data_IF_921695704339
#
_entry.id   IF_921695704339
#
_cell.length_a   1.000
_cell.length_b   1.000
_cell.length_c   1.000
_cell.angle_alpha   90.00
_cell.angle_beta   90.00
_cell.angle_gamma   90.00
#
_symmetry.space_group_name_H-M   'P 1'
#
loop_
_entity.id
_entity.type
_entity.pdbx_description
1 polymer ?
#
# COMPACT_ATOMS: atom_id res chain seq x y z
N UNK A 1 -25.18 3.39 -1.77
CA UNK A 1 -24.24 4.64 -0.61
C UNK A 1 -23.64 4.56 0.29
N UNK A 2 -22.28 4.53 -0.04
CA UNK A 2 -21.33 4.35 1.44
C UNK A 2 -20.67 5.38 1.51
N UNK A 3 -20.89 6.40 2.63
CA UNK A 3 -20.48 7.69 2.67
C UNK A 3 -18.93 7.90 2.73
N UNK A 4 -18.60 8.68 2.26
CA UNK A 4 -16.77 9.10 1.72
C UNK A 4 -16.12 8.24 0.51
N UNK A 5 -16.69 8.31 -0.74
CA UNK A 5 -15.94 8.25 -1.95
C UNK A 5 -16.08 9.82 -2.10
N UNK A 6 -15.17 10.57 -2.26
CA UNK A 6 -14.77 11.61 -2.86
C UNK A 6 -14.02 11.92 -3.98
N UNK A 7 -14.07 12.37 -4.89
CA UNK A 7 -13.07 12.07 -6.09
C UNK A 7 -11.15 12.39 -5.84
N UNK A 8 -11.40 13.37 -4.41
CA UNK A 8 -10.19 13.32 -4.00
C UNK A 8 -9.44 12.28 -2.82
N UNK A 9 -10.52 11.03 -2.62
CA UNK A 9 -10.20 9.76 -2.02
C UNK A 9 -9.02 8.81 -3.05
N UNK A 10 -8.96 9.17 -4.47
CA UNK A 10 -8.71 8.55 -5.48
C UNK A 10 -7.21 8.96 -5.64
N UNK A 11 -5.91 8.28 -5.50
CA UNK A 11 -4.62 8.36 -5.81
C UNK A 11 -3.77 7.74 -6.46
N UNK A 12 -2.98 8.21 -7.29
CA UNK A 12 -2.16 7.61 -7.84
C UNK A 12 -0.38 7.33 -7.62
N UNK A 13 -0.37 5.57 -7.10
CA UNK A 13 0.82 5.72 -6.13
C UNK A 13 2.20 4.74 -7.43
N UNK A 14 3.31 5.30 -7.41
CA UNK A 14 4.12 4.71 -8.46
C UNK A 14 4.46 3.32 -7.67
N UNK A 15 4.44 2.37 -8.69
CA UNK A 15 4.58 0.71 -8.32
C UNK A 15 6.63 0.71 -8.21
N UNK A 16 6.86 0.53 -6.82
CA UNK A 16 8.49 0.23 -6.57
C UNK A 16 8.89 -0.79 -7.91
N UNK A 17 9.55 -0.65 -7.63
CA UNK A 17 10.41 -1.80 -8.90
C UNK A 17 10.43 -2.66 -8.42
N UNK A 18 10.93 -3.12 -6.99
CA UNK A 18 10.99 -4.57 -6.75
C UNK A 18 9.47 -5.37 -6.71
N UNK A 19 8.10 -4.57 -6.23
CA UNK A 19 7.08 -4.88 -6.55
C UNK A 19 6.97 -5.97 -7.67
N UNK A 20 7.85 -4.62 -9.52
CA UNK A 20 7.42 -5.12 -10.83
C UNK A 20 8.77 -6.45 -10.56
N UNK A 21 9.18 -6.03 -10.21
CA UNK A 21 10.81 -7.95 -10.34
C UNK A 21 10.36 -8.92 -9.48
N UNK A 22 9.11 -8.70 -8.14
CA UNK A 22 8.70 -9.78 -8.07
C UNK A 22 7.58 -10.13 -8.58
N UNK A 23 6.99 -10.29 -10.02
CA UNK A 23 6.18 -10.43 -10.53
C UNK A 23 4.59 -10.12 -10.11
N UNK A 24 4.66 -8.59 -9.66
CA UNK A 24 3.19 -8.13 -9.46
C UNK A 24 2.30 -7.76 -10.49
N UNK A 25 2.79 -7.04 -11.86
CA UNK A 25 2.05 -7.14 -13.02
C UNK A 25 1.67 -8.43 -13.39
N UNK A 26 2.17 -9.49 -13.72
CA UNK A 26 1.95 -11.01 -13.85
C UNK A 26 0.80 -11.34 -12.85
N UNK A 27 0.99 -11.38 -11.73
CA UNK A 27 -0.28 -11.73 -10.97
C UNK A 27 -1.31 -11.02 -11.47
N UNK A 28 -1.18 -9.24 -11.74
CA UNK A 28 -2.60 -8.69 -11.59
C UNK A 28 -3.39 -9.37 -13.26
N UNK A 29 -2.52 -9.55 -14.19
CA UNK A 29 -2.83 -9.84 -15.46
C UNK A 29 -3.46 -10.95 -15.36
N UNK A 30 -2.87 -12.40 -14.60
CA UNK A 30 -3.46 -13.61 -14.14
C UNK A 30 -4.85 -13.33 -13.26
N UNK A 31 -4.77 -12.70 -12.21
CA UNK A 31 -5.89 -12.28 -11.71
C UNK A 31 -7.18 -11.90 -12.35
N UNK A 32 -7.01 -11.04 -13.10
CA UNK A 32 -7.96 -10.41 -14.28
C UNK A 32 -8.18 -11.35 -15.42
N UNK A 33 -7.54 -11.96 -15.32
CA UNK A 33 -8.37 -13.03 -16.50
C UNK A 33 -9.01 -14.54 -15.75
N UNK A 34 -8.72 -14.18 -14.64
CA UNK A 34 -9.39 -15.82 -13.86
C UNK A 34 -10.67 -15.69 -13.66
N UNK A 35 -11.49 -16.50 -14.19
CA UNK A 35 -13.05 -16.51 -14.21
C UNK A 35 -13.37 -16.52 -12.95
N UNK A 36 -13.01 -16.47 -11.68
CA UNK A 36 -13.36 -15.90 -10.43
C UNK A 36 -12.85 -14.82 -10.50
N UNK A 37 -12.30 -13.54 -11.30
CA UNK A 37 -12.15 -12.65 -11.15
C UNK A 37 -13.58 -11.42 -10.65
N UNK A 38 -14.06 -10.93 -9.23
CA UNK A 38 -14.87 -10.10 -8.68
C UNK A 38 -14.59 -8.81 -8.33
N UNK A 39 -13.78 -8.42 -9.44
CA UNK A 39 -13.44 -7.23 -9.04
C UNK A 39 -12.30 -6.76 -7.90
N UNK A 40 -11.78 -7.81 -7.35
CA UNK A 40 -11.13 -8.01 -6.61
C UNK A 40 -9.69 -8.19 -6.91
N UNK A 41 -8.56 -7.76 -6.50
CA UNK A 41 -7.09 -8.09 -6.76
C UNK A 41 -7.06 -9.68 -6.00
N UNK A 42 -7.29 -9.38 -4.50
CA UNK A 42 -7.44 -10.64 -3.41
C UNK A 42 -8.35 -11.04 -3.44
N UNK A 43 -8.92 -12.62 -3.69
CA UNK A 43 -10.15 -13.07 -3.55
C UNK A 43 -10.51 -13.27 -2.04
N UNK A 44 -9.09 -14.04 -1.83
CA UNK A 44 -8.61 -15.03 -0.92
C UNK A 44 -8.93 -14.33 0.59
N UNK A 45 -9.02 -12.88 0.36
CA UNK A 45 -9.18 -12.23 2.41
C UNK A 45 -10.93 -11.72 2.20
N UNK A 46 -11.16 -12.68 3.07
CA UNK A 46 -12.43 -12.96 3.76
C UNK A 46 -12.84 -11.53 4.47
N UNK A 47 -14.27 -10.95 4.31
CA UNK A 47 -14.46 -10.02 5.56
C UNK A 47 -14.31 -10.50 6.93
N UNK A 48 -13.75 -9.87 7.69
CA UNK A 48 -14.34 -10.43 9.71
C UNK A 48 -15.70 -10.14 9.47
N UNK A 49 -15.40 -10.36 11.30
CA UNK A 49 -16.48 -10.02 12.36
C UNK A 49 -17.23 -8.80 11.89
N UNK A 50 -16.61 -7.41 11.68
CA UNK A 50 -16.68 -6.08 11.84
C UNK A 50 -17.14 -5.63 10.31
N UNK A 51 -17.24 -6.65 9.28
CA UNK A 51 -17.72 -6.45 8.07
C UNK A 51 -16.32 -6.01 7.18
N UNK A 52 -15.31 -5.59 7.98
CA UNK A 52 -14.17 -5.29 7.29
C UNK A 52 -13.24 -6.23 6.68
N UNK A 53 -12.35 -6.25 5.48
CA UNK A 53 -11.03 -7.07 4.78
C UNK A 53 -10.26 -6.86 5.46
N UNK A 54 -9.76 -5.39 6.42
CA UNK A 54 -8.65 -5.23 7.07
C UNK A 54 -8.56 -6.35 8.23
N UNK A 55 -9.14 -6.46 8.94
CA UNK A 55 -9.68 -7.59 10.38
C UNK A 55 -8.77 -9.01 10.18
N UNK A 56 -9.20 -9.75 9.07
CA UNK A 56 -8.58 -10.73 8.94
C UNK A 56 -7.38 -11.02 8.17
N UNK A 57 -7.29 -9.98 7.70
CA UNK A 57 -5.70 -9.94 6.99
C UNK A 57 -4.48 -9.33 7.90
N UNK A 58 -5.14 -8.07 9.01
CA UNK A 58 -4.08 -7.47 10.07
C UNK A 58 -3.65 -9.06 11.12
N UNK A 59 -4.88 -9.85 11.26
CA UNK A 59 -4.58 -10.86 12.08
C UNK A 59 -3.57 -12.01 11.42
N UNK A 60 -3.65 -12.62 9.86
CA UNK A 60 -3.36 -13.29 8.89
C UNK A 60 -1.66 -12.37 9.17
N UNK A 61 -1.10 -11.40 8.93
CA UNK A 61 0.10 -10.74 8.94
C UNK A 61 0.29 -10.59 10.72
N UNK A 62 0.01 -10.18 11.18
CA UNK A 62 0.36 -10.25 13.13
C UNK A 62 0.90 -12.21 13.32
N UNK A 63 0.24 -12.89 12.53
CA UNK A 63 0.65 -14.46 12.60
C UNK A 63 1.69 -14.90 11.93
N UNK A 64 1.89 -14.10 10.30
CA UNK A 64 2.75 -14.65 9.85
C UNK A 64 4.40 -13.71 10.46
N UNK A 65 4.32 -12.37 11.24
CA UNK A 65 5.54 -11.64 11.42
C UNK A 65 6.06 -12.69 12.84
N UNK A 66 5.29 -13.08 13.56
CA UNK A 66 5.07 -13.92 14.61
C UNK A 66 5.78 -15.28 14.06
N UNK A 67 5.83 -15.78 13.18
CA UNK A 67 6.38 -17.10 12.21
C UNK A 67 7.60 -17.44 12.47
N UNK A 68 7.80 -15.91 11.58
CA UNK A 68 9.03 -15.84 11.13
C UNK A 68 9.92 -15.10 12.29
N UNK A 69 9.51 -15.34 13.48
CA UNK A 69 10.15 -14.03 14.69
C UNK A 69 10.36 -12.90 14.49
N UNK A 70 9.75 -11.92 13.83
CA UNK A 70 10.30 -10.46 13.70
C UNK A 70 8.80 -9.78 14.27
N UNK A 71 8.14 -10.72 14.97
CA UNK A 71 7.07 -9.65 15.77
C UNK A 71 7.79 -8.75 17.39
N UNK A 72 7.59 -6.98 17.32
CA UNK A 72 7.85 -6.49 18.15
C UNK A 72 6.64 -5.90 18.46
N UNK A 73 6.27 -4.90 20.13
CA UNK A 73 5.06 -4.37 20.20
C UNK A 73 4.67 -3.35 19.61
N UNK A 74 5.58 -2.85 18.60
CA UNK A 74 4.79 -2.00 17.46
C UNK A 74 5.04 -2.22 15.78
N UNK A 75 5.04 -3.64 15.25
CA UNK A 75 5.35 -3.80 14.78
C UNK A 75 3.38 -4.29 14.07
N UNK A 76 2.51 -3.74 13.32
CA UNK A 76 1.22 -4.22 13.03
C UNK A 76 1.30 -4.04 11.99
N UNK A 77 0.31 -4.27 11.13
CA UNK A 77 -0.33 -4.06 9.99
C UNK A 77 0.03 -2.49 9.09
N UNK A 78 -0.35 -1.90 9.76
CA UNK A 78 -0.14 -0.17 9.99
C UNK A 78 0.91 0.13 10.06
N UNK A 79 2.09 -0.63 10.40
CA UNK A 79 3.36 -0.13 10.53
C UNK A 79 3.89 0.11 9.55
N UNK A 80 3.65 -0.77 8.20
CA UNK A 80 4.07 -0.72 7.13
C UNK A 80 3.68 0.31 6.43
N UNK A 81 3.13 1.40 6.89
CA UNK A 81 2.75 2.69 6.53
C UNK A 81 3.38 3.90 7.39
N UNK A 82 3.80 3.61 8.23
CA UNK A 82 4.53 4.69 8.94
C UNK A 82 5.80 4.59 8.17
N UNK A 83 6.55 3.26 7.69
CA UNK A 83 7.77 2.82 7.64
C UNK A 83 7.60 3.59 6.12
N UNK A 84 6.97 3.33 4.96
CA UNK A 84 6.82 4.69 4.13
C UNK A 84 7.01 6.07 4.11
N UNK A 85 6.33 6.41 5.19
CA UNK A 85 6.45 7.86 5.29
C UNK A 85 7.48 7.84 5.90
N UNK A 86 8.09 7.56 7.06
CA UNK A 86 9.49 7.70 7.19
C UNK A 86 10.95 7.53 6.02
N UNK A 87 10.58 6.73 5.04
CA UNK A 87 11.52 6.10 3.90
C UNK A 87 10.93 7.11 3.13
N UNK A 88 9.94 7.75 2.55
CA UNK A 88 10.02 9.19 2.15
C UNK A 88 10.61 10.36 2.25
N UNK A 89 10.45 10.53 3.77
CA UNK A 89 11.30 11.42 4.65
C UNK A 89 13.04 11.04 4.50
N UNK A 90 13.15 10.58 4.85
CA UNK A 90 14.67 10.01 4.68
C UNK A 90 15.14 10.31 3.26
N UNK A 91 14.57 9.67 2.49
CA UNK A 91 14.34 10.18 1.06
C UNK A 91 14.42 11.57 1.12
N UNK A 92 14.53 12.43 1.43
CA UNK A 92 14.65 14.20 0.81
C UNK A 92 12.78 14.39 0.51
N UNK A 93 12.04 13.45 0.05
CA UNK A 93 10.84 13.47 -0.45
C UNK A 93 10.18 14.89 0.18
N UNK A 94 9.61 15.95 -0.81
CA UNK A 94 8.92 16.82 0.19
C UNK A 94 7.57 16.54 0.33
N UNK A 95 7.46 17.06 1.43
CA UNK A 95 5.99 16.79 2.43
C UNK A 95 4.87 17.03 1.27
N UNK A 96 5.10 17.75 0.86
CA UNK A 96 3.71 17.81 -0.49
C UNK A 96 3.72 16.47 -1.15
N UNK A 97 4.80 15.84 -1.71
CA UNK A 97 4.36 14.76 -2.27
C UNK A 97 4.54 13.62 -1.18
N UNK A 98 4.51 13.79 -0.23
CA UNK A 98 4.19 12.60 0.82
C UNK A 98 2.99 12.91 1.27
N UNK A 99 2.34 13.79 1.56
CA UNK A 99 0.93 13.80 1.65
C UNK A 99 -0.23 13.25 0.47
N UNK A 100 0.60 13.60 -0.14
CA UNK A 100 -0.07 13.35 -1.61
C UNK A 100 -0.33 11.73 -2.14
N UNK A 101 0.89 11.02 -1.12
CA UNK A 101 1.03 9.43 -1.50
C UNK A 101 0.29 9.04 -0.55
N UNK A 102 0.43 9.74 0.41
CA UNK A 102 -0.44 9.07 2.09
C UNK A 102 -1.84 9.48 1.82
N UNK A 103 -2.46 10.50 1.20
CA UNK A 103 -3.69 10.75 1.17
C UNK A 103 -4.02 11.34 2.24
N UNK A 104 -2.90 12.25 2.94
CA UNK A 104 -3.25 12.86 3.84
C UNK A 104 -4.76 14.65 3.62
N UNK A 105 -5.06 15.04 4.30
CA UNK A 105 -6.24 16.06 4.09
C UNK A 105 -6.00 17.44 4.06
N UNK A 106 -4.69 17.57 3.62
CA UNK A 106 -4.21 19.39 3.61
C UNK A 106 -3.07 19.11 2.50
N UNK A 107 -3.87 18.00 1.17
CA UNK A 107 -2.70 18.38 -0.11
C UNK A 107 -3.78 19.66 -0.75
N UNK A 108 -2.96 20.81 -1.72
CA UNK A 108 -3.66 20.84 -2.51
C UNK A 108 -2.81 20.40 -3.69
N UNK A 109 -3.78 19.70 -4.70
CA UNK A 109 -3.01 18.95 -5.68
C UNK A 109 -1.65 19.09 -6.15
N UNK A 110 -0.78 18.37 -5.50
CA UNK A 110 0.53 17.89 -6.77
C UNK A 110 0.26 16.96 -7.71
N UNK A 111 1.01 17.14 -8.50
CA UNK A 111 0.70 16.17 -10.18
C UNK A 111 1.74 15.03 -9.38
N UNK A 112 1.02 13.74 -9.39
CA UNK A 112 1.54 12.30 -9.56
C UNK A 112 2.33 12.57 -10.91
N UNK A 113 4.06 13.13 -10.75
CA UNK A 113 4.28 12.84 -11.77
C UNK A 113 5.70 11.44 -11.14
N UNK A 114 5.91 10.89 -12.20
CA UNK A 114 6.99 9.93 -12.21
C UNK A 114 8.16 10.30 -11.86
N UNK A 115 8.55 11.29 -11.34
CA UNK A 115 9.67 11.69 -10.55
C UNK A 115 10.09 10.89 -9.39
N UNK A 116 9.60 9.90 -9.06
CA UNK A 116 10.13 9.14 -7.71
C UNK A 116 11.10 7.46 -7.86
N UNK A 117 11.08 7.72 -9.18
CA UNK A 117 11.39 6.16 -9.61
C UNK A 117 13.21 7.02 -10.38
N UNK A 118 12.90 7.88 -10.83
CA UNK A 118 14.18 8.52 -11.63
C UNK A 118 14.76 9.17 -10.21
N UNK A 119 14.60 9.96 -9.39
CA UNK A 119 15.09 10.97 -8.39
C UNK A 119 15.60 10.29 -7.25
N UNK A 120 15.04 9.17 -6.66
CA UNK A 120 15.28 8.57 -5.43
C UNK A 120 15.44 7.02 -5.63
N UNK A 121 16.85 6.99 -5.77
CA UNK A 121 17.09 5.21 -6.17
C UNK A 121 17.25 4.59 -4.28
N UNK A 122 16.16 4.03 -4.17
CA UNK A 122 15.83 3.47 -2.39
C UNK A 122 17.55 2.98 -1.76
N UNK A 123 17.36 3.44 -1.31
CA UNK A 123 18.82 2.47 -0.05
C UNK A 123 18.04 1.08 -0.12
N UNK A 124 18.80 0.06 -0.21
CA UNK A 124 18.84 -1.35 -0.17
C UNK A 124 19.98 -1.27 1.25
N UNK A 125 19.23 -1.20 2.34
CA UNK A 125 20.12 -2.08 3.81
C UNK A 125 20.55 -3.77 3.36
#
# INVERSE_FOLDING_TARGET
MSKKKTVQSQRRVPLHSTLIKSGFPEYLDAATKSENYNKRLFPEIKKGSDGYYSHNYSKKFSRYIKAIKIKTPKTVFHSLRHNFKDALDMGGVEDSHQDALMGHTDYKKAKSTYVFCEKYPVFTR
#
